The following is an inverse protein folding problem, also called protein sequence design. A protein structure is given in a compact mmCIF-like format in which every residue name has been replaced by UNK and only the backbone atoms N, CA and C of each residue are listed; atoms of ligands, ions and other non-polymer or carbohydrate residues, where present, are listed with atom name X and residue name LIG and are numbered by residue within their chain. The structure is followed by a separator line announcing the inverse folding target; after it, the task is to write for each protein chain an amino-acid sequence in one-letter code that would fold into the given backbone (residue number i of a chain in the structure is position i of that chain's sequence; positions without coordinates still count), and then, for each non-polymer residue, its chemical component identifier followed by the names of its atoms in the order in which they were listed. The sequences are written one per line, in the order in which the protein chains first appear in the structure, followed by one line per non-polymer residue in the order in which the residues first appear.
data_IF_364798197127
#
_entry.id   IF_364798197127
#
_cell.length_a   1.000
_cell.length_b   1.000
_cell.length_c   1.000
_cell.angle_alpha   90.00
_cell.angle_beta   90.00
_cell.angle_gamma   90.00
#
_symmetry.space_group_name_H-M   'P 1'
#
loop_
_entity.id
_entity.type
_entity.pdbx_description
1 polymer ?
#
# COMPACT_ATOMS: atom_id res chain seq x y z
N UNK A 1 34.86 -9.89 2.72
CA UNK A 1 33.84 -10.18 1.86
C UNK A 1 32.84 -11.17 2.80
N UNK A 2 32.33 -10.71 4.06
CA UNK A 2 31.45 -11.73 4.64
C UNK A 2 30.17 -11.70 3.48
N UNK A 3 29.59 -12.82 3.01
CA UNK A 3 28.67 -13.23 2.36
C UNK A 3 27.43 -13.03 3.01
N UNK A 4 26.86 -11.90 3.10
CA UNK A 4 25.56 -11.61 3.67
C UNK A 4 24.36 -12.52 3.30
N UNK A 5 24.45 -13.70 3.85
CA UNK A 5 22.94 -14.37 3.76
C UNK A 5 22.01 -13.65 4.29
N UNK A 6 21.22 -12.90 3.19
CA UNK A 6 19.73 -12.32 3.61
C UNK A 6 18.83 -13.52 3.73
N UNK A 7 18.48 -14.06 4.63
CA UNK A 7 17.76 -15.21 4.44
C UNK A 7 16.57 -14.79 3.80
N UNK A 8 16.68 -16.08 2.93
CA UNK A 8 15.08 -16.22 2.56
C UNK A 8 13.48 -15.65 3.01
N UNK A 9 13.61 -15.61 4.86
CA UNK A 9 12.91 -15.82 5.51
C UNK A 9 12.43 -13.81 5.80
N UNK A 10 13.62 -12.92 4.96
CA UNK A 10 13.70 -11.77 4.92
C UNK A 10 12.30 -11.11 4.07
N UNK A 11 11.60 -11.94 3.20
CA UNK A 11 10.53 -11.49 2.31
C UNK A 11 9.29 -11.50 3.53
N UNK A 12 9.35 -12.64 4.64
CA UNK A 12 8.19 -12.58 5.74
C UNK A 12 8.36 -10.69 6.18
N UNK A 13 9.69 -10.36 6.51
CA UNK A 13 9.57 -8.89 6.84
C UNK A 13 8.29 -8.18 6.82
N UNK A 14 7.95 -8.00 5.01
CA UNK A 14 7.10 -7.30 4.55
C UNK A 14 5.71 -7.98 4.67
N UNK A 15 5.65 -9.32 4.44
CA UNK A 15 4.61 -9.54 4.36
C UNK A 15 3.58 -9.95 5.57
N UNK A 16 4.29 -10.13 6.34
CA UNK A 16 3.45 -10.52 7.53
C UNK A 16 2.83 -9.40 8.13
N UNK A 17 3.62 -8.33 8.79
CA UNK A 17 2.84 -6.75 8.99
C UNK A 17 1.69 -6.12 7.53
N UNK A 18 1.70 -6.66 6.22
CA UNK A 18 1.20 -6.84 5.31
C UNK A 18 -0.29 -7.28 5.64
N UNK A 19 -0.23 -8.30 5.91
CA UNK A 19 -1.36 -9.26 6.49
C UNK A 19 -1.96 -9.04 7.40
N UNK A 20 -1.33 -8.70 8.96
CA UNK A 20 -1.31 -8.41 10.09
C UNK A 20 -2.73 -6.92 9.42
N UNK A 21 -2.16 -6.25 8.97
CA UNK A 21 -3.03 -4.17 8.54
C UNK A 21 -4.22 -5.17 7.56
N UNK A 22 -3.99 -6.16 6.53
CA UNK A 22 -5.38 -6.55 6.02
C UNK A 22 -6.11 -7.45 6.52
N UNK A 23 -5.70 -8.33 7.36
CA UNK A 23 -6.55 -9.11 8.70
C UNK A 23 -7.75 -7.90 9.40
N UNK A 24 -6.45 -6.71 10.14
CA UNK A 24 -7.32 -5.68 11.15
C UNK A 24 -8.40 -4.83 10.04
N UNK A 25 -7.60 -4.55 8.96
CA UNK A 25 -9.16 -4.03 7.90
C UNK A 25 -9.82 -4.89 7.64
N UNK A 26 -10.12 -6.32 7.20
CA UNK A 26 -11.24 -6.58 6.66
C UNK A 26 -12.50 -7.65 8.05
N UNK A 27 -11.42 -7.14 9.31
CA UNK A 27 -12.54 -8.11 10.20
C UNK A 27 -14.33 -7.45 10.30
N UNK A 28 -14.29 -6.62 9.92
CA UNK A 28 -15.12 -5.05 9.57
C UNK A 28 -16.50 -6.23 8.59
N UNK A 29 -15.51 -6.43 7.48
CA UNK A 29 -16.37 -6.89 6.44
C UNK A 29 -16.52 -8.35 6.00
N UNK A 30 -16.13 -9.60 7.11
CA UNK A 30 -16.57 -10.35 7.11
C UNK A 30 -18.48 -10.69 6.42
N UNK A 31 -18.00 -11.84 5.25
CA UNK A 31 -19.44 -12.39 4.64
C UNK A 31 -20.04 -11.12 3.65
N UNK A 32 -19.10 -9.85 3.26
CA UNK A 32 -19.47 -8.68 2.48
C UNK A 32 -18.77 -8.67 1.26
N UNK A 33 -17.45 -9.13 1.07
CA UNK A 33 -16.64 -9.18 0.26
C UNK A 33 -16.36 -10.68 -0.32
N UNK A 34 -15.37 -10.51 -1.76
CA UNK A 34 -15.51 -11.72 -1.96
C UNK A 34 -13.77 -12.32 -1.67
N UNK A 35 -13.48 -13.03 -0.67
CA UNK A 35 -12.19 -13.70 -0.11
C UNK A 35 -11.30 -13.57 -1.29
N UNK A 36 -11.80 -14.66 -2.08
CA UNK A 36 -10.87 -15.24 -3.51
C UNK A 36 -10.35 -13.85 -4.18
N UNK A 37 -10.96 -12.96 -4.32
CA UNK A 37 -10.38 -11.51 -5.10
C UNK A 37 -9.54 -10.70 -4.13
N UNK A 38 -9.68 -10.73 -3.23
CA UNK A 38 -8.78 -9.80 -1.78
C UNK A 38 -8.08 -10.37 -2.24
N UNK A 39 -7.76 -11.87 -2.02
CA UNK A 39 -6.28 -12.17 -1.92
C UNK A 39 -5.62 -12.81 -3.17
N UNK A 40 -6.03 -12.88 -4.61
CA UNK A 40 -5.70 -12.24 -5.76
C UNK A 40 -5.09 -11.06 -5.29
N UNK A 41 -6.13 -10.13 -5.33
CA UNK A 41 -5.18 -8.69 -5.03
C UNK A 41 -4.19 -7.98 -4.53
N UNK A 42 -3.90 -8.99 -3.30
CA UNK A 42 -3.09 -8.82 -2.59
C UNK A 42 -1.73 -9.51 -3.11
N UNK A 43 -1.87 -10.57 -3.95
CA UNK A 43 -0.62 -11.49 -4.44
C UNK A 43 -0.32 -10.62 -6.01
N UNK A 44 -1.34 -9.58 -6.71
CA UNK A 44 -1.13 -9.26 -7.74
C UNK A 44 -0.81 -8.12 -7.23
N UNK A 45 -0.56 -7.60 -6.14
CA UNK A 45 0.17 -6.14 -5.37
C UNK A 45 1.48 -7.19 -5.48
N UNK A 46 2.21 -7.83 -5.02
CA UNK A 46 3.54 -8.41 -4.33
C UNK A 46 3.86 -8.47 -5.86
N UNK A 47 3.68 -9.18 -6.81
CA UNK A 47 3.94 -9.55 -8.07
C UNK A 47 4.62 -8.19 -8.88
N UNK A 48 3.35 -7.26 -8.55
CA UNK A 48 3.89 -5.93 -9.75
C UNK A 48 4.79 -5.24 -8.20
N UNK A 49 4.34 -5.09 -7.07
CA UNK A 49 5.38 -4.31 -6.65
C UNK A 49 6.89 -4.78 -6.96
N UNK A 50 6.84 -6.39 -6.66
CA UNK A 50 8.76 -7.22 -6.87
C UNK A 50 9.16 -6.77 -8.15
N UNK A 51 8.00 -6.42 -9.46
CA UNK A 51 8.68 -6.26 -11.00
C UNK A 51 8.83 -4.48 -10.98
N UNK A 52 8.35 -3.58 -10.55
CA UNK A 52 8.56 -2.53 -10.23
C UNK A 52 10.07 -2.06 -9.77
N UNK A 53 10.43 -3.15 -8.07
CA UNK A 53 11.54 -2.36 -7.44
C UNK A 53 12.48 -3.30 -8.34
N UNK A 54 12.66 -4.29 -9.43
CA UNK A 54 13.40 -4.62 -9.74
C UNK A 54 14.00 -3.53 -10.97
N UNK A 55 13.18 -3.08 -11.89
CA UNK A 55 13.00 -1.92 -12.56
C UNK A 55 13.78 -0.98 -12.19
N UNK A 56 13.32 -0.41 -10.85
CA UNK A 56 13.85 0.91 -9.81
C UNK A 56 14.85 0.70 -9.62
N UNK A 57 15.60 -0.50 -9.41
CA UNK A 57 16.77 -1.03 -8.68
C UNK A 57 17.97 -0.38 -10.05
N UNK A 58 17.91 -0.33 -11.55
CA UNK A 58 18.64 -0.15 -12.52
C UNK A 58 18.76 1.38 -12.57
N UNK A 59 17.81 2.22 -11.95
CA UNK A 59 18.02 3.45 -12.29
C UNK A 59 18.95 4.51 -11.13
N UNK A 60 19.81 5.08 -12.14
CA UNK A 60 20.54 6.06 -11.20
C UNK A 60 20.08 8.01 -10.89
N UNK A 61 19.17 8.13 -11.77
CA UNK A 61 18.21 9.19 -12.02
C UNK A 61 17.49 9.52 -10.41
N UNK A 62 17.56 10.54 -10.07
CA UNK A 62 17.09 11.05 -8.90
C UNK A 62 15.33 11.79 -9.17
N UNK A 63 15.55 12.40 -10.22
CA UNK A 63 14.34 12.77 -10.73
C UNK A 63 13.12 11.53 -10.65
N UNK A 64 13.30 10.70 -12.26
CA UNK A 64 12.67 9.37 -11.99
C UNK A 64 11.68 8.47 -10.73
N UNK A 65 12.87 8.33 -9.99
CA UNK A 65 12.56 8.14 -8.37
C UNK A 65 11.83 8.82 -7.92
N UNK A 66 11.55 10.10 -7.91
CA UNK A 66 11.04 10.98 -6.67
C UNK A 66 9.46 10.88 -7.55
N UNK A 67 9.47 11.48 -8.89
CA UNK A 67 8.00 12.01 -9.80
C UNK A 67 7.41 10.55 -10.35
N UNK A 68 8.27 10.40 -11.88
CA UNK A 68 7.78 9.37 -12.28
C UNK A 68 7.52 7.72 -11.72
N UNK A 69 8.45 7.43 -10.92
CA UNK A 69 7.82 6.21 -9.91
C UNK A 69 6.33 6.10 -9.45
N UNK A 70 6.43 7.32 -8.61
CA UNK A 70 5.11 7.11 -7.82
C UNK A 70 4.05 7.42 -8.76
N UNK A 71 3.99 8.17 -9.59
CA UNK A 71 3.03 8.25 -10.36
C UNK A 71 2.87 7.03 -11.45
N UNK A 72 4.05 6.40 -12.29
CA UNK A 72 3.61 4.65 -12.21
C UNK A 72 3.09 3.88 -11.58
N UNK A 73 3.34 3.80 -10.33
CA UNK A 73 2.59 3.28 -9.18
C UNK A 73 1.56 3.44 -9.14
N UNK A 74 1.19 4.38 -8.93
CA UNK A 74 -0.68 4.87 -8.85
C UNK A 74 -1.34 4.05 -9.91
N UNK A 75 -0.69 4.64 -11.45
CA UNK A 75 -1.63 4.30 -12.61
C UNK A 75 -1.46 2.77 -12.54
N UNK A 76 -0.61 1.37 -12.20
CA UNK A 76 -0.89 0.49 -12.47
C UNK A 76 -1.71 0.07 -11.17
N UNK A 77 -1.86 0.53 -10.18
CA UNK A 77 -2.75 0.36 -9.22
C UNK A 77 -3.62 0.62 -9.87
N UNK A 78 -4.53 1.76 -10.04
CA UNK A 78 -5.57 2.61 -10.77
C UNK A 78 -6.29 1.72 -11.96
N UNK A 79 -5.23 1.31 -12.86
CA UNK A 79 -5.70 0.26 -14.29
C UNK A 79 -6.00 -0.91 -13.77
N UNK A 80 -5.97 -1.66 -12.56
CA UNK A 80 -6.10 -3.09 -11.99
C UNK A 80 -7.79 -2.54 -11.52
N UNK A 81 -7.59 -1.78 -10.37
CA UNK A 81 -8.94 -1.44 -10.08
C UNK A 81 -9.97 -0.69 -11.11
N UNK A 82 -9.69 0.04 -11.80
CA UNK A 82 -10.89 0.61 -12.76
C UNK A 82 -11.45 -0.19 -13.76
N UNK A 83 -10.78 -1.69 -13.58
CA UNK A 83 -11.65 -2.75 -14.18
C UNK A 83 -13.38 -2.25 -14.67
N UNK A 84 -13.93 -2.37 -14.98
CA UNK A 84 -15.77 -2.31 -14.62
C UNK A 84 -16.37 -3.45 -13.91
N UNK A 85 -15.56 -4.19 -13.27
CA UNK A 85 -16.35 -4.96 -12.46
C UNK A 85 -16.04 -4.38 -11.05
N UNK A 86 -15.03 -3.34 -10.85
CA UNK A 86 -15.18 -2.79 -9.42
C UNK A 86 -16.00 -1.45 -9.55
N UNK A 87 -16.42 -0.92 -10.41
CA UNK A 87 -17.17 0.09 -10.10
C UNK A 87 -17.98 0.40 -9.48
N UNK A 88 -18.29 1.27 -8.76
CA UNK A 88 -19.41 1.40 -7.80
C UNK A 88 -19.65 0.34 -7.03
N UNK A 89 -18.42 -0.40 -6.31
CA UNK A 89 -18.72 -1.72 -5.56
C UNK A 89 -17.76 -0.59 -4.13
N UNK A 90 -18.66 -0.60 -3.04
CA UNK A 90 -17.39 -0.23 -1.63
C UNK A 90 -16.68 -0.91 -1.60
N UNK A 91 -16.72 -2.31 -1.92
CA UNK A 91 -15.91 -3.62 -1.79
C UNK A 91 -14.43 -2.98 -2.29
N UNK A 92 -14.56 -2.68 -3.21
CA UNK A 92 -13.29 -1.69 -3.98
C UNK A 92 -12.42 -1.07 -3.65
N UNK A 93 -13.04 -0.65 -2.30
CA UNK A 93 -12.08 0.22 -1.60
C UNK A 93 -10.59 -0.85 -0.58
N UNK A 94 -11.44 -2.25 -0.11
CA UNK A 94 -11.08 -3.26 0.05
C UNK A 94 -10.22 -3.64 -0.71
N UNK A 95 -10.09 -4.29 -1.57
CA UNK A 95 -9.52 -4.53 -3.00
C UNK A 95 -8.37 -4.25 -3.32
N UNK A 96 -8.66 -2.85 -3.23
CA UNK A 96 -7.66 -1.38 -3.35
C UNK A 96 -6.42 -1.44 -2.13
N UNK A 97 -6.84 -1.76 -0.89
CA UNK A 97 -6.26 -2.06 0.16
C UNK A 97 -5.37 -2.75 0.09
N UNK A 98 -5.75 -4.02 -0.19
CA UNK A 98 -5.44 -5.33 -0.42
C UNK A 98 -4.19 -5.54 -1.35
N UNK A 99 -4.22 -4.53 -2.64
CA UNK A 99 -3.32 -4.67 -3.32
C UNK A 99 -2.31 -3.87 -2.95
N UNK A 100 -2.57 -2.53 -2.54
CA UNK A 100 -1.33 -1.74 -1.95
C UNK A 100 -1.11 -2.42 -1.08
N UNK A 101 -1.42 -3.15 0.02
CA UNK A 101 -0.07 -3.62 1.21
C UNK A 101 0.40 -5.01 0.43
N UNK A 102 -0.33 -5.58 -0.67
CA UNK A 102 0.76 -6.72 -1.21
C UNK A 102 1.70 -6.26 -2.34
N UNK A 103 1.45 -4.91 -2.86
CA UNK A 103 2.46 -3.78 -3.20
C UNK A 103 3.58 -3.75 -2.15
N UNK A 104 2.82 -2.69 -0.93
CA UNK A 104 4.14 -3.06 -0.17
C UNK A 104 4.88 -3.25 0.66
N UNK A 105 4.28 -4.89 0.27
CA UNK A 105 5.28 -5.48 1.28
C UNK A 105 6.69 -6.13 0.68
N UNK A 106 6.75 -5.86 -0.25
CA UNK A 106 8.36 -5.72 -1.07
C UNK A 106 9.24 -5.23 -0.30
N UNK A 107 8.80 -4.15 -0.22
CA UNK A 107 9.93 -2.81 0.31
C UNK A 107 10.60 -3.23 1.76
N UNK A 108 10.43 -3.78 2.67
CA UNK A 108 11.28 -4.49 3.50
C UNK A 108 12.05 -5.50 3.02
N UNK A 109 12.10 -6.22 2.31
CA UNK A 109 12.97 -7.38 2.07
C UNK A 109 13.75 -6.74 0.28
N UNK A 110 13.53 -5.82 0.01
CA UNK A 110 13.97 -5.00 -0.89
C UNK A 110 14.78 -4.16 0.07
N UNK A 111 14.69 -3.65 0.84
CA UNK A 111 15.81 -2.39 0.98
C UNK A 111 17.01 -3.27 2.21
N UNK A 112 16.71 -4.65 2.84
CA UNK A 112 17.27 -4.94 3.16
C UNK A 112 18.43 -5.28 2.22
N UNK A 113 18.15 -5.80 1.03
CA UNK A 113 19.14 -6.50 -0.27
C UNK A 113 19.84 -5.10 -0.47
N UNK A 114 19.16 -4.26 -0.62
CA UNK A 114 19.82 -2.82 -1.61
C UNK A 114 20.79 -2.12 -1.02
N UNK A 115 20.51 -2.56 0.22
CA UNK A 115 20.95 -1.48 0.82
C UNK A 115 22.13 -2.18 2.21
N UNK A 116 22.50 -2.92 1.69
CA UNK A 116 23.53 -4.05 2.84
C UNK A 116 24.82 -2.82 3.02
N UNK A 117 25.21 -2.36 1.97
CA UNK A 117 26.50 -1.51 2.06
C UNK A 117 26.51 -0.63 3.48
N UNK A 118 25.28 0.20 3.17
CA UNK A 118 24.76 1.29 4.04
C UNK A 118 24.47 0.91 5.32
N UNK A 119 24.38 -0.56 5.89
CA UNK A 119 23.79 -0.81 6.80
C UNK A 119 25.39 -1.33 7.39
N UNK A 120 25.98 -1.78 6.90
CA UNK A 120 27.36 -1.84 6.93
C UNK A 120 28.48 -0.71 7.42
N UNK A 121 27.71 0.63 6.59
CA UNK A 121 28.84 1.88 7.09
C UNK A 121 28.37 2.18 8.30
N UNK A 122 27.39 1.97 9.30
CA UNK A 122 26.70 2.39 10.35
C UNK A 122 25.40 2.74 10.23
N UNK A 123 24.81 2.67 9.10
CA UNK A 123 23.29 3.38 9.25
C UNK A 123 22.32 2.06 9.73
N UNK A 124 21.50 2.69 10.48
CA UNK A 124 20.57 2.04 11.72
C UNK A 124 19.70 0.79 11.02
N UNK A 125 19.56 -0.21 10.96
CA UNK A 125 19.09 -1.47 10.14
C UNK A 125 17.43 -1.38 10.91
N UNK A 126 17.35 -0.46 12.17
CA UNK A 126 16.39 -0.50 12.68
C UNK A 126 15.19 0.47 11.98
N UNK A 127 16.51 1.77 11.11
CA UNK A 127 15.34 3.37 10.99
C UNK A 127 14.71 2.62 9.28
N UNK A 128 15.84 1.85 8.78
CA UNK A 128 15.87 1.02 7.37
C UNK A 128 14.66 0.45 7.45
N UNK A 129 14.78 -0.50 8.32
CA UNK A 129 13.03 -1.03 8.51
C UNK A 129 11.83 -0.63 8.81
N UNK A 130 11.87 0.72 10.12
CA UNK A 130 10.98 1.43 9.89
C UNK A 130 10.32 2.10 8.85
N UNK A 131 11.34 2.68 8.31
CA UNK A 131 10.98 3.27 6.90
C UNK A 131 9.86 2.56 6.02
N UNK A 132 10.63 1.39 5.71
CA UNK A 132 10.18 0.34 4.46
C UNK A 132 8.72 -0.38 4.99
N UNK A 133 8.35 -0.73 6.49
CA UNK A 133 7.77 -1.13 7.24
C UNK A 133 5.85 0.49 7.05
N UNK A 134 6.63 1.84 6.73
CA UNK A 134 6.06 2.53 6.91
C UNK A 134 5.44 2.81 4.88
N UNK A 135 6.32 2.58 4.69
CA UNK A 135 6.06 2.12 3.05
C UNK A 135 4.74 1.21 3.15
N UNK A 136 5.08 -0.33 3.38
CA UNK A 136 3.91 -1.02 3.67
C UNK A 136 2.20 -0.01 3.96
N UNK A 137 2.13 0.51 4.65
CA UNK A 137 1.09 1.16 5.06
C UNK A 137 0.99 2.39 4.40
N UNK A 138 1.99 3.09 3.72
CA UNK A 138 1.81 4.04 2.69
C UNK A 138 1.06 3.26 0.81
N UNK A 139 1.53 2.16 0.94
CA UNK A 139 0.64 1.68 -0.15
C UNK A 139 -0.61 1.31 -0.27
N UNK A 140 -0.47 0.30 1.10
CA UNK A 140 -1.66 0.38 1.72
C UNK A 140 -3.19 1.58 1.25
N UNK A 141 -2.92 2.73 2.02
CA UNK A 141 -3.44 3.97 2.40
C UNK A 141 -3.68 4.06 0.54
N UNK A 142 -2.63 4.25 -0.20
CA UNK A 142 -2.94 4.45 -1.58
C UNK A 142 -3.97 3.59 -2.19
N UNK A 143 -3.45 2.55 -2.28
CA UNK A 143 -4.37 1.42 -2.90
C UNK A 143 -5.93 1.35 -2.57
N UNK A 144 -6.10 1.95 -1.63
CA UNK A 144 -7.78 2.22 -0.50
C UNK A 144 -7.82 3.39 -1.36
N UNK A 145 -7.43 4.49 -0.94
CA UNK A 145 -7.82 6.01 -1.67
C UNK A 145 -8.04 5.58 -3.14
N UNK A 146 -7.26 5.21 -4.15
CA UNK A 146 -7.86 4.80 -5.38
C UNK A 146 -8.83 4.08 -5.28
N UNK A 147 -9.13 2.86 -4.94
CA UNK A 147 -10.58 2.37 -4.50
C UNK A 147 -11.32 3.15 -4.45
N UNK A 148 -11.48 3.67 -3.18
CA UNK A 148 -12.03 4.29 -2.79
C UNK A 148 -12.77 5.85 -4.10
N UNK A 149 -11.73 6.35 -4.58
CA UNK A 149 -12.00 7.01 -5.85
C UNK A 149 -12.91 6.67 -6.97
N UNK A 150 -12.95 5.51 -7.53
CA UNK A 150 -13.47 4.56 -8.26
C UNK A 150 -15.02 4.13 -8.04
N UNK A 151 -14.63 3.62 -6.46
CA UNK A 151 -16.19 3.93 -5.75
C UNK A 151 -17.06 4.98 -5.62
N UNK A 152 -16.47 6.24 -5.80
CA UNK A 152 -16.88 7.38 -5.87
C UNK A 152 -17.38 8.12 -7.00
N UNK A 153 -16.80 7.72 -8.17
CA UNK A 153 -16.48 7.95 -9.54
C UNK A 153 -15.44 9.38 -9.49
N UNK A 154 -14.54 9.46 -8.54
CA UNK A 154 -13.68 10.91 -8.22
C UNK A 154 -11.98 10.41 -8.70
N UNK A 155 -12.14 9.34 -8.99
CA UNK A 155 -10.87 8.67 -9.33
C UNK A 155 -10.00 9.70 -9.65
N UNK A 156 -9.62 10.82 -10.33
CA UNK A 156 -8.87 11.26 -10.85
C UNK A 156 -8.50 11.81 -9.58
N UNK A 157 -9.10 12.71 -8.53
CA UNK A 157 -8.62 13.68 -7.05
C UNK A 157 -7.60 12.36 -6.27
N UNK A 158 -8.54 11.40 -5.78
CA UNK A 158 -7.88 9.96 -5.22
C UNK A 158 -6.43 9.81 -5.53
N UNK A 159 -6.48 9.65 -6.47
CA UNK A 159 -5.24 9.27 -7.60
C UNK A 159 -4.30 10.47 -7.35
N UNK A 160 -4.07 12.03 -7.41
CA UNK A 160 -3.64 12.64 -7.15
C UNK A 160 -3.12 12.55 -5.55
N UNK A 161 -3.96 12.43 -4.90
CA UNK A 161 -3.96 11.86 -3.27
C UNK A 161 -2.87 11.13 -3.12
N UNK A 162 -2.82 9.53 -4.04
CA UNK A 162 -2.25 8.57 -4.03
C UNK A 162 -0.68 8.94 -4.23
N UNK A 163 -0.55 9.89 -5.45
CA UNK A 163 0.78 9.98 -5.88
C UNK A 163 1.61 10.83 -5.04
N UNK A 164 0.96 12.26 -4.75
CA UNK A 164 1.37 13.12 -3.62
C UNK A 164 2.35 12.11 -2.34
N UNK A 165 1.26 11.28 -1.76
CA UNK A 165 1.69 10.80 -0.51
C UNK A 165 3.40 10.10 -0.45
N UNK A 166 2.97 9.20 -2.30
CA UNK A 166 4.24 8.42 -2.49
C UNK A 166 5.95 9.17 -2.86
N UNK A 167 5.21 10.52 -3.23
CA UNK A 167 6.24 11.27 -3.30
C UNK A 167 6.62 11.88 -1.73
N UNK A 168 6.34 12.73 -1.44
CA UNK A 168 5.97 13.03 -0.43
C UNK A 168 7.38 11.62 0.56
N UNK A 169 6.86 10.62 0.36
CA UNK A 169 7.49 8.99 0.89
C UNK A 169 8.67 8.64 0.72
N UNK A 170 9.24 8.94 -0.59
CA UNK A 170 10.19 9.23 -1.44
C UNK A 170 11.39 10.10 -0.97
N UNK A 171 10.80 11.16 -0.99
CA UNK A 171 11.70 12.38 -0.43
C UNK A 171 12.23 12.29 1.03
N UNK A 172 11.34 11.72 1.42
CA UNK A 172 11.51 11.64 3.23
C UNK A 172 12.75 9.98 3.14
N UNK A 173 12.32 9.44 2.18
CA UNK A 173 13.14 7.88 1.66
C UNK A 173 15.07 8.51 1.26
N UNK A 174 15.13 9.96 0.60
CA UNK A 174 16.56 9.87 0.63
C UNK A 174 17.47 10.11 1.40
N UNK A 175 16.98 10.35 2.98
CA UNK A 175 17.86 10.52 4.10
C UNK A 175 17.31 9.59 5.16
N UNK A 176 18.35 8.65 5.20
CA UNK A 176 18.38 7.85 6.16
C UNK A 176 18.00 7.86 7.62
N UNK A 177 18.55 9.08 7.79
CA UNK A 177 17.99 9.54 9.06
C UNK A 177 16.81 9.78 9.65
N UNK A 178 15.90 10.06 8.61
CA UNK A 178 14.45 10.95 9.18
C UNK A 178 13.41 9.61 8.75
N UNK A 179 13.76 8.15 8.04
CA UNK A 179 13.24 7.68 7.76
C UNK A 179 11.88 6.78 8.95
N UNK A 180 12.32 7.23 9.76
CA UNK A 180 11.03 6.71 10.72
C UNK A 180 9.80 8.00 10.51
N UNK A 181 9.97 8.93 9.93
CA UNK A 181 8.72 10.02 9.71
C UNK A 181 8.08 9.23 8.83
N UNK A 182 8.32 8.11 7.70
CA UNK A 182 7.67 7.16 6.61
C UNK A 182 6.85 6.28 7.62
N UNK A 183 7.31 6.08 8.83
CA UNK A 183 6.63 4.91 9.56
C UNK A 183 5.39 5.68 10.49
N UNK A 184 5.66 6.63 10.78
CA UNK A 184 4.84 7.61 11.62
C UNK A 184 3.75 8.52 11.07
N UNK A 185 4.07 8.65 9.55
CA UNK A 185 3.09 9.27 8.52
C UNK A 185 2.33 7.97 8.14
N UNK A 186 2.73 6.50 7.59
CA UNK A 186 2.50 5.71 7.23
C UNK A 186 0.82 5.12 8.14
N UNK A 187 1.44 5.35 9.85
CA UNK A 187 0.40 4.57 10.62
C UNK A 187 -0.74 5.79 11.02
N UNK A 188 -0.50 7.34 10.93
CA UNK A 188 -1.65 8.19 11.02
C UNK A 188 -3.03 8.17 9.66
N UNK A 189 -1.83 8.14 8.89
CA UNK A 189 -2.96 7.80 7.48
C UNK A 189 -3.92 6.63 7.51
N UNK A 190 -3.05 5.28 7.65
CA UNK A 190 -3.42 4.50 7.28
C UNK A 190 -4.75 4.46 8.73
N UNK A 191 -4.54 4.98 9.78
CA UNK A 191 -5.68 4.92 10.74
C UNK A 191 -7.00 5.60 10.33
N UNK A 192 -6.67 7.22 9.69
CA UNK A 192 -7.48 8.26 9.14
C UNK A 192 -8.45 7.31 7.85
N UNK A 193 -7.63 6.67 6.98
CA UNK A 193 -8.31 5.82 6.13
C UNK A 193 -9.05 5.16 6.61
N UNK A 194 -8.87 4.11 7.38
CA UNK A 194 -9.39 3.11 8.34
C UNK A 194 -10.49 3.61 8.82
N UNK A 195 -10.71 4.67 9.72
CA UNK A 195 -11.70 4.77 10.63
C UNK A 195 -12.91 6.03 9.82
N UNK A 196 -12.44 6.49 8.69
CA UNK A 196 -12.73 7.66 8.14
C UNK A 196 -13.64 7.46 6.22
N UNK A 197 -12.73 6.42 5.80
CA UNK A 197 -13.20 5.68 4.39
C UNK A 197 -13.81 4.31 4.59
N UNK A 198 -12.92 3.77 5.43
CA UNK A 198 -13.50 2.10 5.57
C UNK A 198 -14.55 1.80 6.26
N UNK A 199 -14.76 2.34 7.86
CA UNK A 199 -15.62 1.98 9.07
C UNK A 199 -16.97 3.03 8.33
N UNK A 200 -16.74 4.06 7.93
CA UNK A 200 -17.47 5.27 7.09
C UNK A 200 -18.82 4.58 6.02
N UNK A 201 -17.95 4.11 5.10
CA UNK A 201 -18.72 3.75 4.03
C UNK A 201 -19.59 2.07 4.32
N UNK A 202 -19.11 1.37 5.16
CA UNK A 202 -19.72 0.16 5.76
C UNK A 202 -21.20 0.68 6.35
N UNK A 203 -20.75 1.76 7.25
CA UNK A 203 -22.02 1.84 8.04
C UNK A 203 -23.26 2.73 7.36
N UNK A 204 -22.84 3.42 6.20
CA UNK A 204 -23.61 4.15 5.23
C UNK A 204 -24.62 3.13 4.28
N UNK A 205 -23.81 2.14 4.09
CA UNK A 205 -24.52 1.04 3.37
C UNK A 205 -25.38 0.05 4.10
N UNK A 206 -25.13 -0.01 5.21
CA UNK A 206 -26.01 -0.53 6.20
C UNK A 206 -27.07 0.12 6.72
N UNK A 207 -27.33 1.74 6.79
CA UNK A 207 -28.38 2.13 6.91
C UNK A 207 -29.05 2.51 6.09
N UNK A 208 -28.25 2.51 4.25
CA UNK A 208 -29.37 2.13 3.42
C UNK A 208 -30.52 1.08 3.26
N UNK A 209 -29.51 0.13 3.84
CA UNK A 209 -30.32 -1.35 3.26
C UNK A 209 -31.55 -1.65 4.49
N UNK A 210 -31.40 -0.63 5.76
CA UNK A 210 -32.61 -0.59 6.90
C UNK A 210 -33.43 -0.06 6.32
N UNK A 211 -33.79 1.11 6.14
CA UNK A 211 -34.62 2.10 4.98
C UNK A 211 -35.23 1.53 4.08
N UNK A 212 -34.97 0.82 2.98
CA UNK A 212 -34.99 0.11 1.97
C UNK A 212 -36.16 -1.04 2.34
N UNK A 213 -35.81 -1.75 3.13
CA UNK A 213 -36.49 -3.06 4.00
C UNK A 213 -38.08 -2.67 5.39
N UNK A 214 -38.25 -0.90 5.51
CA UNK A 214 -38.97 -0.69 6.12
C UNK A 214 -40.16 -0.32 5.03
N UNK A 215 -39.41 0.12 3.73
CA UNK A 215 -40.40 0.93 2.60
C UNK A 215 -41.19 -0.76 1.98
N UNK A 216 -40.52 -1.69 2.27
CA UNK A 216 -41.53 -2.66 1.59
C UNK A 216 -42.17 -3.56 2.29
#
# INVERSE_FOLDING_TARGET
MTNGYIPESSLLLGIIPALILLYYSVRDWQGKLTEKILFIMFILGIFIGFSIAIIQSQIIFTFELLIVYPFLEQIVKASILNLRRFHDKKETIIYGLGLGLGFGSIYPPASLLLLTDEINSGISLLLILLGSIGLVFLHGVTGALIGYGIYLRKLPKYYILAVIILIVANIVRMDYQIQWINFAIGIILFWYVHAHIIKKTDLISKRRKIVKKNET
#
